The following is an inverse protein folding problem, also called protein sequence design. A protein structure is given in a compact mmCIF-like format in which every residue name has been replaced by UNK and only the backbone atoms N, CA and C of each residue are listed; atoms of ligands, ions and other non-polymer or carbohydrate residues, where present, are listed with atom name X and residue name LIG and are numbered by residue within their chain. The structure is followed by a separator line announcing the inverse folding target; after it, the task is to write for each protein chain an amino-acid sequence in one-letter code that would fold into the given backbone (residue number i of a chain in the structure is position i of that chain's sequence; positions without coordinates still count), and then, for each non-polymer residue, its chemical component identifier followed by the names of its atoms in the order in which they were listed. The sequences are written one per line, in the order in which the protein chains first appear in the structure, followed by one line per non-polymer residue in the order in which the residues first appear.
data_IF_002328149120
#
_entry.id   IF_002328149120
#
_cell.length_a   1.000
_cell.length_b   1.000
_cell.length_c   1.000
_cell.angle_alpha   90.00
_cell.angle_beta   90.00
_cell.angle_gamma   90.00
#
_symmetry.space_group_name_H-M   'P 1'
#
loop_
_entity.id
_entity.type
_entity.pdbx_description
1 polymer ?
#
# COMPACT_ATOMS: atom_id res chain seq x y z
N UNK A 1 -26.98 30.30 -39.52
CA UNK A 1 -26.00 30.62 -38.62
C UNK A 1 -26.54 28.68 -37.70
N UNK A 2 -25.77 28.35 -37.87
CA UNK A 2 -25.34 27.02 -36.85
C UNK A 2 -24.80 27.12 -35.74
N UNK A 3 -25.54 26.04 -34.70
CA UNK A 3 -24.94 25.82 -33.00
C UNK A 3 -25.48 25.14 -33.12
N UNK A 4 -24.91 23.82 -32.25
CA UNK A 4 -24.45 22.38 -32.65
C UNK A 4 -25.23 21.96 -31.09
N UNK A 5 -25.95 21.09 -30.95
CA UNK A 5 -26.04 20.66 -29.77
C UNK A 5 -26.09 19.20 -29.74
N UNK A 6 -25.60 18.34 -29.14
CA UNK A 6 -24.54 17.09 -29.42
C UNK A 6 -23.46 16.86 -29.34
N UNK A 7 -22.47 16.07 -28.83
CA UNK A 7 -22.98 14.76 -27.62
C UNK A 7 -22.06 15.18 -26.46
N UNK A 8 -22.70 14.61 -25.65
CA UNK A 8 -22.15 14.69 -24.25
C UNK A 8 -22.46 13.14 -23.54
N UNK A 9 -23.26 12.32 -24.70
CA UNK A 9 -23.94 11.09 -24.23
C UNK A 9 -22.84 9.18 -24.73
N UNK A 10 -22.24 10.33 -25.95
CA UNK A 10 -21.27 9.13 -26.37
C UNK A 10 -20.05 8.91 -26.20
N UNK A 11 -19.30 10.25 -25.21
CA UNK A 11 -18.47 9.70 -24.70
C UNK A 11 -17.73 8.59 -23.68
N UNK A 12 -19.11 9.23 -22.94
CA UNK A 12 -19.51 7.81 -22.14
C UNK A 12 -19.51 6.18 -22.27
N UNK A 13 -20.09 6.03 -23.42
CA UNK A 13 -20.08 4.93 -24.13
C UNK A 13 -18.83 4.51 -24.61
N UNK A 14 -18.12 4.94 -25.29
CA UNK A 14 -16.56 5.01 -25.58
C UNK A 14 -15.38 4.83 -24.24
N UNK A 15 -16.21 5.45 -23.42
CA UNK A 15 -15.06 5.13 -21.92
C UNK A 15 -15.26 4.04 -21.38
N UNK A 16 -16.47 3.46 -21.33
CA UNK A 16 -16.85 2.02 -21.17
C UNK A 16 -16.59 0.98 -21.81
N UNK A 17 -16.20 1.09 -23.08
CA UNK A 17 -16.10 -0.09 -24.16
C UNK A 17 -14.19 -0.14 -23.87
N UNK A 18 -13.25 1.51 -23.88
CA UNK A 18 -12.39 1.36 -23.62
C UNK A 18 -11.72 1.14 -22.78
N UNK A 19 -12.64 0.77 -21.11
CA UNK A 19 -12.14 0.41 -20.13
C UNK A 19 -12.53 -1.58 -20.04
N UNK A 20 -13.95 -1.60 -21.06
CA UNK A 20 -13.80 -3.13 -21.00
C UNK A 20 -12.92 -3.96 -22.09
N UNK A 21 -11.87 -3.11 -22.68
CA UNK A 21 -11.19 -3.70 -23.55
C UNK A 21 -9.71 -3.69 -22.82
N UNK A 22 -9.56 -2.55 -21.86
CA UNK A 22 -8.23 -2.65 -20.87
C UNK A 22 -8.61 -3.88 -20.31
N UNK A 23 -9.42 -4.18 -19.25
CA UNK A 23 -9.67 -5.27 -18.50
C UNK A 23 -9.36 -6.28 -19.56
N UNK A 24 -9.92 -6.82 -20.34
CA UNK A 24 -9.79 -8.20 -21.66
C UNK A 24 -8.43 -8.35 -21.95
N UNK A 25 -7.56 -7.29 -22.08
CA UNK A 25 -6.53 -7.18 -22.29
C UNK A 25 -5.27 -7.45 -21.54
N UNK A 26 -5.36 -7.21 -20.24
CA UNK A 26 -4.88 -6.97 -18.89
C UNK A 26 -5.01 -7.81 -17.67
N UNK A 27 -6.25 -8.02 -17.71
CA UNK A 27 -6.92 -8.83 -16.74
C UNK A 27 -6.51 -10.35 -16.90
N UNK A 28 -6.66 -11.43 -16.22
CA UNK A 28 -7.05 -12.56 -16.39
C UNK A 28 -8.55 -12.60 -16.67
N UNK A 29 -8.76 -13.98 -17.24
CA UNK A 29 -10.03 -13.92 -17.89
C UNK A 29 -11.37 -14.49 -16.69
N UNK A 30 -12.44 -13.66 -16.58
CA UNK A 30 -13.44 -13.57 -15.52
C UNK A 30 -13.47 -15.02 -14.81
N UNK A 31 -13.42 -16.28 -15.30
CA UNK A 31 -13.51 -17.23 -14.51
C UNK A 31 -12.66 -18.19 -13.85
N UNK A 32 -11.40 -16.77 -14.14
CA UNK A 32 -10.48 -17.08 -12.58
C UNK A 32 -10.92 -16.08 -11.04
N UNK A 33 -11.77 -15.18 -11.37
CA UNK A 33 -11.88 -13.88 -10.95
C UNK A 33 -12.15 -14.01 -9.12
N UNK A 34 -11.93 -13.94 -8.59
CA UNK A 34 -12.12 -14.27 -7.03
C UNK A 34 -12.99 -13.32 -6.55
N UNK A 35 -13.96 -12.73 -5.71
CA UNK A 35 -14.31 -12.08 -5.75
C UNK A 35 -13.93 -11.45 -4.06
N UNK A 36 -14.20 -10.28 -3.67
CA UNK A 36 -13.64 -9.57 -2.19
C UNK A 36 -14.10 -10.66 -1.19
N UNK A 37 -13.46 -11.16 -0.60
CA UNK A 37 -13.76 -12.05 0.95
C UNK A 37 -14.45 -10.89 2.01
N UNK A 38 -15.72 -10.54 1.77
CA UNK A 38 -16.36 -9.80 2.72
C UNK A 38 -16.49 -10.53 4.10
N UNK A 39 -17.39 -9.42 5.38
CA UNK A 39 -18.20 -9.92 6.35
C UNK A 39 -20.04 -9.86 6.14
N UNK A 40 -20.56 -11.05 5.66
CA UNK A 40 -21.65 -11.07 4.98
C UNK A 40 -22.91 -10.85 6.26
N UNK A 41 -22.32 -11.42 7.52
CA UNK A 41 -23.12 -11.24 8.80
C UNK A 41 -22.64 -10.35 9.97
N UNK A 42 -21.62 -10.05 10.15
CA UNK A 42 -20.42 -9.38 10.50
C UNK A 42 -20.26 -7.56 10.37
N UNK A 43 -21.65 -6.95 10.59
CA UNK A 43 -21.46 -5.40 10.46
C UNK A 43 -20.77 -4.80 11.22
N UNK A 44 -19.88 -5.27 12.67
CA UNK A 44 -19.19 -4.64 13.29
C UNK A 44 -17.81 -4.76 12.51
N UNK A 45 -17.18 -6.05 12.26
CA UNK A 45 -16.32 -6.23 11.45
C UNK A 45 -15.91 -5.10 10.53
N UNK A 46 -17.44 -5.10 9.36
CA UNK A 46 -17.27 -4.12 8.03
C UNK A 46 -16.88 -3.04 8.35
N UNK A 47 -17.62 -2.41 9.34
CA UNK A 47 -17.55 -0.80 9.83
C UNK A 47 -15.36 -0.70 10.37
N UNK A 48 -15.17 -1.64 10.74
CA UNK A 48 -13.96 -1.46 11.39
C UNK A 48 -13.11 -1.66 10.39
N UNK A 49 -13.41 -2.71 9.46
CA UNK A 49 -12.65 -2.58 7.97
C UNK A 49 -12.37 -1.62 6.76
N UNK A 50 -13.78 -1.21 6.89
CA UNK A 50 -13.82 0.08 6.08
C UNK A 50 -13.01 1.20 6.24
N UNK A 51 -13.41 1.33 7.51
CA UNK A 51 -12.60 2.98 8.37
C UNK A 51 -10.95 2.56 8.13
N UNK A 52 -10.74 1.44 8.86
CA UNK A 52 -9.15 1.07 8.89
C UNK A 52 -8.39 1.12 7.49
N UNK A 53 -8.97 0.41 6.52
CA UNK A 53 -8.86 0.53 5.22
C UNK A 53 -8.31 1.48 4.31
N UNK A 54 -8.73 2.66 4.92
CA UNK A 54 -8.28 4.52 4.07
C UNK A 54 -7.30 5.06 4.63
N UNK A 55 -6.20 4.88 3.91
CA UNK A 55 -5.15 5.29 3.58
C UNK A 55 -3.88 4.67 5.03
N UNK A 56 -4.50 3.53 5.63
CA UNK A 56 -3.60 2.55 6.01
C UNK A 56 -2.93 1.51 5.24
N UNK A 57 -1.54 0.97 5.64
CA UNK A 57 -1.26 -0.31 5.06
C UNK A 57 -2.15 -1.35 5.55
N UNK A 58 -1.96 -2.45 4.60
CA UNK A 58 -3.01 -3.65 4.75
C UNK A 58 -2.51 -4.58 6.05
N UNK A 59 -1.27 -4.76 6.26
CA UNK A 59 -0.95 -5.46 7.72
C UNK A 59 -1.44 -4.75 9.13
N UNK A 60 -1.60 -3.44 9.16
CA UNK A 60 -2.11 -2.95 10.26
C UNK A 60 -3.47 -3.30 10.52
N UNK A 61 -4.25 -3.03 9.01
CA UNK A 61 -5.79 -3.56 9.01
C UNK A 61 -6.37 -4.71 9.77
N UNK A 62 -5.21 -5.58 8.85
CA UNK A 62 -5.55 -6.95 9.45
C UNK A 62 -4.96 -7.10 10.94
N UNK A 63 -3.99 -6.91 11.74
CA UNK A 63 -3.45 -6.76 12.76
C UNK A 63 -4.88 -6.58 13.63
N UNK A 64 -5.46 -5.58 13.32
CA UNK A 64 -6.81 -4.73 14.17
C UNK A 64 -7.97 -6.08 13.97
N UNK A 65 -8.20 -6.01 12.80
CA UNK A 65 -9.43 -7.32 12.67
C UNK A 65 -9.14 -8.54 12.88
N UNK A 66 -7.85 -9.11 13.10
CA UNK A 66 -7.24 -9.93 13.94
C UNK A 66 -7.44 -10.38 15.21
N UNK A 67 -7.11 -8.67 15.86
CA UNK A 67 -7.43 -8.44 17.56
C UNK A 67 -8.63 -8.84 18.30
N UNK A 68 -9.77 -7.66 17.22
CA UNK A 68 -11.48 -7.98 17.58
C UNK A 68 -11.63 -9.31 17.53
N UNK A 69 -11.48 -10.24 16.07
CA UNK A 69 -12.20 -11.68 16.23
C UNK A 69 -11.06 -12.49 17.32
N UNK A 70 -9.83 -12.19 17.85
CA UNK A 70 -9.57 -12.60 19.08
C UNK A 70 -10.23 -12.27 20.30
N UNK A 71 -10.08 -10.98 20.33
CA UNK A 71 -11.77 -10.57 21.64
C UNK A 71 -12.15 -11.48 22.16
N UNK A 72 -13.20 -11.47 20.71
CA UNK A 72 -14.68 -11.92 20.53
C UNK A 72 -14.71 -13.58 21.19
N UNK A 73 -13.22 -14.40 20.61
CA UNK A 73 -13.19 -15.73 20.60
C UNK A 73 -13.11 -16.09 22.48
N UNK A 74 -12.35 -14.88 23.16
CA UNK A 74 -11.90 -15.35 24.64
C UNK A 74 -13.12 -14.80 25.25
N UNK A 75 -13.89 -13.93 25.01
CA UNK A 75 -15.28 -13.88 25.01
C UNK A 75 -16.65 -14.99 24.85
N UNK A 76 -15.77 -15.62 23.88
CA UNK A 76 -16.53 -16.89 23.78
C UNK A 76 -18.15 -17.17 22.73
N UNK A 77 -18.03 -15.27 22.51
CA UNK A 77 -18.39 -14.67 20.96
C UNK A 77 -18.19 -15.16 19.58
N UNK A 78 -18.87 -14.81 18.44
CA UNK A 78 -18.62 -14.97 16.86
C UNK A 78 -18.42 -13.63 16.36
N UNK A 79 -17.45 -13.07 16.11
CA UNK A 79 -17.02 -11.89 15.64
C UNK A 79 -17.63 -11.95 14.37
N UNK A 80 -17.80 -12.76 13.42
CA UNK A 80 -18.73 -12.93 12.10
C UNK A 80 -20.06 -12.58 11.86
N UNK A 81 -20.78 -12.36 13.07
CA UNK A 81 -21.63 -12.30 13.42
C UNK A 81 -22.57 -10.92 14.06
N UNK A 82 -21.55 -10.67 14.53
CA UNK A 82 -21.66 -8.84 15.58
C UNK A 82 -22.21 -8.20 14.72
N UNK A 83 -23.13 -7.86 15.82
CA UNK A 83 -24.03 -6.53 15.71
C UNK A 83 -23.29 -5.34 15.68
N UNK A 84 -23.40 -3.69 15.75
CA UNK A 84 -23.26 -2.30 15.84
C UNK A 84 -23.54 -2.59 17.61
N UNK A 85 -24.48 -3.18 18.01
CA UNK A 85 -24.77 -3.04 19.41
C UNK A 85 -23.36 -3.62 19.83
N UNK A 86 -23.29 -4.99 19.44
CA UNK A 86 -21.76 -5.80 20.25
C UNK A 86 -20.86 -5.10 19.87
N UNK A 87 -20.16 -4.53 19.27
CA UNK A 87 -19.04 -3.43 18.92
C UNK A 87 -19.59 -2.27 20.26
N UNK A 88 -20.29 -1.73 19.85
CA UNK A 88 -20.43 -0.30 21.09
C UNK A 88 -20.48 -0.39 22.31
N UNK A 89 -20.78 -2.27 23.04
CA UNK A 89 -20.88 -2.27 23.70
C UNK A 89 -19.19 -3.46 24.27
N UNK A 90 -18.94 -3.26 23.17
CA UNK A 90 -17.34 -3.91 23.26
C UNK A 90 -16.81 -2.37 23.81
N UNK A 91 -16.60 -1.88 23.09
CA UNK A 91 -16.05 -0.07 23.51
C UNK A 91 -16.29 0.42 24.62
N UNK A 92 -17.31 -0.19 25.42
CA UNK A 92 -17.49 0.43 26.95
C UNK A 92 -17.22 -0.53 27.92
N UNK A 93 -17.37 -2.15 27.50
CA UNK A 93 -16.64 -2.68 28.62
C UNK A 93 -15.20 -2.93 28.58
N UNK A 94 -14.28 -2.39 27.63
CA UNK A 94 -12.82 -1.99 27.61
C UNK A 94 -12.86 -0.98 28.57
N UNK A 95 -13.55 0.76 28.70
CA UNK A 95 -13.28 1.64 29.08
C UNK A 95 -13.38 2.37 28.28
N UNK A 96 -13.93 2.59 27.04
CA UNK A 96 -13.77 3.56 26.24
C UNK A 96 -13.00 3.51 25.20
N UNK A 97 -12.83 4.70 23.99
CA UNK A 97 -12.03 4.62 23.09
C UNK A 97 -10.82 4.17 23.07
N UNK A 98 -10.01 4.90 24.03
CA UNK A 98 -8.17 5.09 24.68
C UNK A 98 -8.11 3.40 25.22
N UNK A 99 -8.73 2.85 25.34
CA UNK A 99 -8.77 1.50 25.76
C UNK A 99 -9.28 0.12 24.46
N UNK A 100 -10.10 0.62 23.96
CA UNK A 100 -10.09 -0.07 22.61
C UNK A 100 -9.29 0.06 21.73
N UNK A 101 -8.33 1.48 21.49
CA UNK A 101 -7.15 1.71 20.79
C UNK A 101 -5.55 0.63 21.33
N UNK A 102 -5.82 0.79 22.67
CA UNK A 102 -4.56 -0.38 23.32
C UNK A 102 -4.49 -1.66 23.17
N UNK A 103 -6.01 -2.16 23.03
CA UNK A 103 -6.45 -3.75 23.13
C UNK A 103 -6.42 -3.98 21.68
N UNK A 104 -7.55 -3.29 20.51
CA UNK A 104 -8.07 -3.62 19.39
C UNK A 104 -7.45 -3.18 18.28
N UNK A 105 -7.32 -1.75 18.47
CA UNK A 105 -7.00 -0.74 16.98
C UNK A 105 -5.49 -0.62 17.35
N UNK A 106 -5.53 0.62 16.91
CA UNK A 106 -3.90 1.01 17.08
C UNK A 106 -4.05 2.58 16.92
N UNK A 107 -2.96 3.45 17.41
CA UNK A 107 -2.62 5.17 17.42
C UNK A 107 -3.49 5.62 15.83
N UNK A 108 -3.22 4.93 14.75
CA UNK A 108 -3.93 5.66 13.67
C UNK A 108 -5.03 6.64 13.53
N UNK A 109 -4.43 8.00 12.83
CA UNK A 109 -5.78 8.89 12.63
C UNK A 109 -6.10 9.04 11.11
N UNK A 110 -7.26 9.42 10.64
CA UNK A 110 -8.33 9.47 9.82
C UNK A 110 -7.18 10.27 8.75
N UNK A 111 -6.64 11.38 8.85
CA UNK A 111 -5.28 11.87 7.91
C UNK A 111 -4.53 12.20 8.54
N UNK A 112 -3.51 12.58 8.36
CA UNK A 112 -1.99 13.26 8.82
C UNK A 112 -1.88 14.36 9.30
N UNK A 113 -3.11 15.08 9.74
CA UNK A 113 -3.19 16.70 9.91
C UNK A 113 -2.47 16.75 11.65
N UNK A 114 -2.32 17.47 12.07
CA UNK A 114 -2.59 17.73 13.74
C UNK A 114 -3.14 17.51 13.92
N UNK A 115 -3.72 16.73 15.50
CA UNK A 115 -5.14 16.84 16.10
C UNK A 115 -6.42 15.95 15.34
N UNK A 116 -5.64 15.48 13.91
CA UNK A 116 -7.10 14.60 13.24
C UNK A 116 -7.40 13.50 13.97
N UNK A 117 -8.95 13.18 13.76
CA UNK A 117 -9.85 11.77 14.43
C UNK A 117 -8.89 10.99 14.65
N UNK A 118 -8.91 9.95 15.56
CA UNK A 118 -8.03 8.76 15.56
C UNK A 118 -9.40 7.84 14.90
N UNK A 119 -8.93 6.44 14.43
CA UNK A 119 -9.67 5.62 13.40
C UNK A 119 -10.79 4.96 14.17
N UNK A 120 -10.08 4.51 15.65
CA UNK A 120 -11.35 3.74 16.72
C UNK A 120 -12.51 4.84 16.97
N UNK A 121 -12.21 5.88 17.15
CA UNK A 121 -13.40 7.07 17.40
C UNK A 121 -14.28 7.44 15.95
N UNK A 122 -13.25 7.37 15.00
CA UNK A 122 -14.11 7.93 13.65
C UNK A 122 -14.77 6.08 13.50
N UNK A 123 -14.74 4.99 13.70
CA UNK A 123 -15.27 3.56 13.77
C UNK A 123 -16.30 3.78 15.15
N UNK A 124 -16.28 4.32 15.95
CA UNK A 124 -16.84 4.14 17.33
C UNK A 124 -18.60 5.47 16.80
N UNK A 125 -18.30 6.74 15.92
CA UNK A 125 -18.66 7.16 15.80
C UNK A 125 -19.81 7.27 14.55
N UNK A 126 -19.00 6.44 13.53
CA UNK A 126 -20.04 5.50 12.60
C UNK A 126 -21.04 4.62 12.84
N UNK A 127 -20.39 3.48 13.95
CA UNK A 127 -21.16 2.54 14.15
C UNK A 127 -22.78 3.23 15.00
N UNK A 128 -22.11 4.25 15.91
CA UNK A 128 -23.22 4.72 16.92
C UNK A 128 -24.25 5.75 15.63
N UNK A 129 -24.00 6.00 14.40
CA UNK A 129 -24.91 7.13 13.58
C UNK A 129 -25.24 5.80 13.16
N UNK A 130 -25.01 4.71 12.54
CA UNK A 130 -25.99 3.80 11.79
C UNK A 130 -26.98 3.27 12.74
N UNK A 131 -26.43 3.15 14.07
CA UNK A 131 -27.48 2.42 15.16
C UNK A 131 -28.27 3.47 14.95
N UNK A 132 -28.52 4.44 15.59
CA UNK A 132 -29.06 5.87 15.48
C UNK A 132 -30.40 5.42 14.25
N UNK A 133 -29.72 5.54 13.44
CA UNK A 133 -30.77 5.19 12.23
C UNK A 133 -31.95 3.51 12.12
N UNK A 134 -31.38 3.10 13.06
CA UNK A 134 -32.01 1.78 13.06
C UNK A 134 -31.35 0.47 12.24
N UNK A 135 -30.05 1.14 12.05
CA UNK A 135 -29.19 0.01 11.45
C UNK A 135 -27.93 -0.78 12.29
N UNK A 136 -28.46 -2.00 12.74
CA UNK A 136 -27.74 -2.57 14.03
C UNK A 136 -26.80 -3.98 13.01
N UNK A 137 -27.97 -4.34 12.39
CA UNK A 137 -26.92 -5.80 11.81
C UNK A 137 -26.80 -5.05 10.03
N UNK A 138 -26.26 -6.35 9.76
CA UNK A 138 -25.94 -6.32 7.80
C UNK A 138 -26.92 -6.75 7.02
N UNK A 139 -28.30 -7.44 7.62
CA UNK A 139 -29.11 -7.76 7.06
C UNK A 139 -30.61 -6.24 7.22
N UNK A 140 -30.25 -5.60 7.82
CA UNK A 140 -30.76 -4.09 7.92
C UNK A 140 -30.32 -3.39 6.95
N UNK A 141 -29.01 -3.15 7.08
CA UNK A 141 -28.01 -2.49 6.33
C UNK A 141 -28.39 -2.53 4.56
N UNK A 142 -28.27 -3.86 4.22
CA UNK A 142 -28.72 -4.60 3.37
C UNK A 142 -30.36 -4.48 2.57
N UNK A 143 -31.21 -4.61 3.93
CA UNK A 143 -32.48 -4.14 3.42
C UNK A 143 -33.06 -2.37 2.93
N UNK A 144 -31.94 -1.33 3.55
CA UNK A 144 -31.72 -0.25 3.99
C UNK A 144 -31.55 -0.16 2.27
N UNK A 145 -30.77 -0.52 1.71
CA UNK A 145 -30.01 -0.06 -0.24
C UNK A 145 -31.36 0.02 -1.18
N UNK A 146 -30.78 1.17 -1.39
CA UNK A 146 -31.76 2.13 -2.87
C UNK A 146 -32.72 2.72 -2.38
N UNK A 147 -33.08 2.92 -0.90
CA UNK A 147 -33.92 3.25 -0.40
C UNK A 147 -33.92 4.92 0.93
N UNK A 148 -34.32 5.86 1.14
CA UNK A 148 -34.22 6.55 1.87
C UNK A 148 -33.56 6.58 3.22
N UNK A 149 -33.83 5.16 3.66
CA UNK A 149 -33.11 4.93 4.98
C UNK A 149 -31.23 4.81 4.68
N UNK A 150 -31.13 3.73 3.24
CA UNK A 150 -29.93 3.86 2.83
C UNK A 150 -29.22 5.10 2.41
N UNK A 151 -29.94 6.18 1.84
CA UNK A 151 -29.48 7.62 1.68
C UNK A 151 -29.46 8.36 2.94
N UNK A 152 -30.00 8.51 3.71
CA UNK A 152 -29.81 8.97 5.12
C UNK A 152 -28.69 8.11 5.61
N UNK A 153 -28.15 7.28 5.65
CA UNK A 153 -27.28 6.20 6.24
C UNK A 153 -26.02 6.90 5.52
N UNK A 154 -26.03 6.43 4.13
CA UNK A 154 -24.97 7.24 3.46
C UNK A 154 -24.34 8.44 4.04
N UNK A 155 -24.96 9.62 3.88
CA UNK A 155 -24.96 10.93 4.90
C UNK A 155 -24.44 11.03 5.61
N UNK A 156 -25.20 10.43 6.75
CA UNK A 156 -24.38 10.81 8.21
C UNK A 156 -23.08 9.94 7.96
N UNK A 157 -22.99 8.98 7.17
CA UNK A 157 -21.58 8.09 7.26
C UNK A 157 -20.56 9.03 6.64
N UNK A 158 -20.76 10.13 5.88
CA UNK A 158 -20.16 10.96 5.00
C UNK A 158 -19.76 12.16 5.96
N UNK A 159 -20.56 12.47 7.28
CA UNK A 159 -20.37 13.30 8.24
C UNK A 159 -18.82 12.85 9.13
N UNK A 160 -18.70 11.42 9.14
CA UNK A 160 -17.88 11.13 9.85
C UNK A 160 -16.44 11.59 9.82
N UNK A 161 -15.65 12.25 10.27
CA UNK A 161 -13.86 12.79 9.82
C UNK A 161 -13.18 11.49 9.29
N UNK A 162 -12.76 12.43 8.16
CA UNK A 162 -12.49 11.47 7.47
C UNK A 162 -12.80 10.54 6.19
N UNK A 163 -14.06 10.54 5.90
CA UNK A 163 -15.38 10.17 5.29
C UNK A 163 -15.71 10.51 4.38
N UNK A 164 -15.41 12.02 4.51
CA UNK A 164 -16.88 12.41 3.35
C UNK A 164 -16.05 12.02 2.15
N UNK A 165 -15.15 11.72 1.35
CA UNK A 165 -15.04 11.37 -0.14
C UNK A 165 -16.18 9.96 -0.10
N UNK A 166 -16.84 9.24 0.70
CA UNK A 166 -17.43 8.51 0.31
C UNK A 166 -17.03 6.84 -0.19
N UNK A 167 -15.73 7.19 0.12
CA UNK A 167 -14.93 5.68 -0.58
C UNK A 167 -15.04 4.72 0.52
N UNK A 168 -14.88 4.95 1.72
CA UNK A 168 -14.82 4.00 2.91
C UNK A 168 -16.87 3.92 3.20
N UNK A 169 -17.38 4.32 2.73
CA UNK A 169 -19.04 3.97 2.22
C UNK A 169 -19.43 2.89 1.45
N UNK A 170 -18.50 3.49 0.12
CA UNK A 170 -18.70 2.09 -0.86
C UNK A 170 -17.96 1.00 -0.75
N UNK A 171 -16.92 1.10 0.04
CA UNK A 171 -16.28 -0.43 0.51
C UNK A 171 -16.87 -1.36 1.32
N UNK A 172 -17.53 -0.58 2.54
CA UNK A 172 -18.45 -0.49 3.66
C UNK A 172 -19.27 -1.44 3.25
N UNK A 173 -20.51 -1.06 2.12
CA UNK A 173 -21.19 -1.75 1.19
C UNK A 173 -20.94 -3.51 0.33
N UNK A 174 -19.70 -3.17 -0.30
CA UNK A 174 -19.10 -4.33 -0.52
C UNK A 174 -18.55 -5.54 0.46
N UNK A 175 -17.81 -5.34 1.07
CA UNK A 175 -17.82 -5.85 2.50
C UNK A 175 -19.07 -6.34 3.16
N UNK A 176 -20.50 -5.90 2.96
CA UNK A 176 -21.36 -6.38 3.26
C UNK A 176 -22.42 -6.99 2.45
N UNK A 177 -21.27 -7.16 1.20
CA UNK A 177 -22.09 -7.83 0.03
C UNK A 177 -23.26 -7.48 -1.22
N UNK A 178 -23.10 -6.27 -0.88
CA UNK A 178 -24.06 -5.15 -2.00
C UNK A 178 -23.01 -4.87 -3.16
N UNK A 179 -23.46 -4.74 -4.34
CA UNK A 179 -22.51 -4.32 -5.62
C UNK A 179 -22.30 -3.32 -5.50
N UNK A 180 -20.77 -2.49 -5.40
CA UNK A 180 -20.02 -1.44 -5.37
C UNK A 180 -18.94 -1.68 -6.35
N UNK A 181 -18.01 -0.78 -6.52
CA UNK A 181 -16.78 -0.73 -6.26
C UNK A 181 -15.85 0.62 -5.60
N UNK A 182 -14.78 -0.09 -5.11
CA UNK A 182 -14.06 1.12 -4.29
C UNK A 182 -12.92 1.84 -4.70
N UNK A 183 -13.34 2.92 -5.45
CA UNK A 183 -12.35 4.26 -6.02
C UNK A 183 -11.21 4.27 -5.30
N UNK A 184 -10.43 3.38 -5.10
CA UNK A 184 -9.37 3.84 -4.38
C UNK A 184 -8.00 4.32 -5.56
N UNK A 185 -7.35 4.14 -4.88
CA UNK A 185 -5.80 4.79 -5.93
C UNK A 185 -5.32 3.81 -6.76
N UNK A 186 -6.31 2.33 -6.55
CA UNK A 186 -5.12 1.52 -7.72
C UNK A 186 -6.62 1.38 -9.03
N UNK A 187 -7.74 1.38 -8.13
CA UNK A 187 -8.46 1.18 -9.27
C UNK A 187 -9.03 2.62 -10.08
N UNK A 188 -8.89 4.02 -9.65
CA UNK A 188 -8.81 5.34 -10.41
C UNK A 188 -6.91 5.24 -11.47
N UNK A 189 -6.09 4.54 -10.89
CA UNK A 189 -4.87 4.88 -11.69
C UNK A 189 -5.67 3.98 -12.80
N UNK A 190 -5.60 2.55 -12.67
CA UNK A 190 -6.12 1.91 -13.77
C UNK A 190 -7.53 2.49 -14.81
N UNK A 191 -8.49 3.25 -14.25
CA UNK A 191 -9.41 3.53 -14.81
C UNK A 191 -9.18 4.68 -15.91
N UNK A 192 -8.02 5.73 -15.71
CA UNK A 192 -7.13 7.15 -15.91
C UNK A 192 -6.43 6.43 -17.01
N UNK A 193 -5.42 5.31 -16.54
CA UNK A 193 -4.49 4.93 -17.58
C UNK A 193 -5.47 3.85 -18.67
N UNK A 194 -6.73 3.28 -18.62
CA UNK A 194 -7.36 2.74 -19.67
C UNK A 194 -7.96 3.64 -20.78
N UNK A 195 -8.27 4.83 -19.92
CA UNK A 195 -8.76 6.15 -20.86
C UNK A 195 -7.76 7.27 -21.39
N UNK A 196 -6.59 6.74 -21.28
CA UNK A 196 -5.52 7.74 -21.37
C UNK A 196 -5.81 9.13 -20.57
N UNK A 197 -6.39 8.94 -19.67
CA UNK A 197 -6.62 10.29 -19.15
C UNK A 197 -5.73 10.51 -17.91
N UNK A 198 -5.64 11.78 -17.24
CA UNK A 198 -4.46 11.87 -16.03
C UNK A 198 -5.67 11.87 -14.46
N UNK A 199 -4.78 11.14 -13.41
CA UNK A 199 -5.76 10.62 -12.76
C UNK A 199 -6.60 11.37 -11.84
N UNK A 200 -6.14 12.81 -11.70
CA UNK A 200 -7.05 13.71 -11.15
C UNK A 200 -8.35 14.03 -12.01
N UNK A 201 -8.52 13.86 -13.08
CA UNK A 201 -9.86 14.05 -14.61
C UNK A 201 -10.90 13.80 -13.64
N UNK A 202 -10.78 12.46 -12.76
CA UNK A 202 -11.74 11.51 -12.61
C UNK A 202 -12.06 11.66 -10.83
N UNK A 203 -13.11 12.01 -10.62
CA UNK A 203 -14.12 11.96 -9.14
C UNK A 203 -13.97 10.15 -8.67
N UNK A 204 -13.94 10.30 -7.87
CA UNK A 204 -14.32 8.79 -7.14
C UNK A 204 -15.57 8.34 -7.63
N UNK A 205 -16.58 9.42 -7.88
CA UNK A 205 -18.06 8.36 -8.36
C UNK A 205 -18.02 8.01 -9.81
N UNK A 206 -17.24 9.08 -10.80
CA UNK A 206 -16.86 8.95 -12.09
C UNK A 206 -16.63 7.19 -12.02
N UNK A 207 -15.12 7.27 -11.72
CA UNK A 207 -14.48 5.65 -11.58
C UNK A 207 -15.38 4.51 -10.96
N UNK A 208 -16.32 4.85 -10.11
CA UNK A 208 -17.41 3.88 -9.33
C UNK A 208 -18.48 3.44 -10.73
N UNK A 209 -18.98 4.55 -11.16
CA UNK A 209 -19.55 4.61 -12.35
C UNK A 209 -19.24 3.60 -13.51
N UNK A 210 -17.75 4.37 -14.00
CA UNK A 210 -17.49 3.19 -15.28
C UNK A 210 -16.69 2.02 -14.66
N UNK A 211 -16.65 1.55 -13.51
CA UNK A 211 -16.03 0.28 -13.55
C UNK A 211 -17.37 -0.46 -13.25
N UNK A 212 -18.46 0.21 -12.56
CA UNK A 212 -20.08 -0.67 -12.63
C UNK A 212 -20.59 -1.07 -14.01
N UNK A 213 -20.34 -0.14 -14.93
CA UNK A 213 -20.62 -0.33 -16.24
C UNK A 213 -20.16 -1.24 -17.23
N UNK A 214 -18.48 -0.90 -16.78
CA UNK A 214 -17.81 -2.18 -17.16
C UNK A 214 -17.73 -3.92 -16.95
N UNK A 215 -18.17 -3.81 -15.53
CA UNK A 215 -18.72 -4.93 -15.13
C UNK A 215 -20.50 -5.34 -15.70
N UNK A 216 -21.37 -4.72 -16.08
CA UNK A 216 -21.97 -4.81 -16.62
C UNK A 216 -22.49 -5.52 -18.05
N UNK A 217 -21.21 -4.80 -18.80
CA UNK A 217 -20.96 -4.84 -19.88
C UNK A 217 -20.51 -6.04 -20.17
N UNK A 218 -19.58 -6.67 -19.34
CA UNK A 218 -18.74 -8.16 -18.91
C UNK A 218 -19.57 -8.55 -18.70
N UNK A 219 -20.55 -8.88 -18.11
CA UNK A 219 -21.51 -9.63 -17.04
C UNK A 219 -20.76 -10.06 -15.91
N UNK A 220 -20.08 -9.30 -15.29
CA UNK A 220 -19.42 -10.05 -14.02
C UNK A 220 -19.99 -8.81 -13.05
N UNK A 221 -19.48 -9.34 -11.51
CA UNK A 221 -19.75 -8.78 -10.31
C UNK A 221 -18.38 -7.60 -10.40
N UNK A 222 -19.22 -6.57 -9.95
CA UNK A 222 -18.40 -5.54 -9.63
C UNK A 222 -17.60 -5.35 -8.92
N UNK A 223 -17.71 -5.73 -7.38
CA UNK A 223 -16.73 -6.76 -6.74
C UNK A 223 -15.79 -7.33 -6.94
N UNK A 224 -15.94 -8.32 -8.01
CA UNK A 224 -14.60 -9.19 -8.47
C UNK A 224 -13.95 -8.06 -9.49
N UNK A 225 -14.70 -7.47 -10.09
CA UNK A 225 -13.66 -6.30 -11.51
C UNK A 225 -13.06 -5.82 -10.41
N UNK A 226 -13.62 -4.52 -8.82
CA UNK A 226 -12.50 -4.29 -8.68
C UNK A 226 -11.52 -4.94 -7.93
N UNK A 227 -11.62 -5.77 -7.47
CA UNK A 227 -10.48 -7.18 -7.03
C UNK A 227 -9.58 -7.10 -7.90
N UNK A 228 -9.68 -7.88 -9.00
CA UNK A 228 -8.84 -7.85 -10.05
C UNK A 228 -7.98 -6.81 -10.37
N UNK A 229 -8.80 -5.53 -10.40
CA UNK A 229 -8.22 -4.19 -10.66
C UNK A 229 -7.32 -4.18 -10.13
N UNK A 230 -7.65 -4.36 -8.88
CA UNK A 230 -6.71 -4.32 -7.27
C UNK A 230 -5.55 -5.09 -7.32
N UNK A 231 -5.82 -6.52 -7.92
CA UNK A 231 -4.70 -7.08 -7.64
C UNK A 231 -3.66 -7.33 -8.44
N UNK A 232 -4.13 -6.54 -10.10
CA UNK A 232 -3.06 -6.13 -11.14
C UNK A 232 -2.24 -4.66 -10.76
N UNK A 233 -3.40 -3.95 -10.16
CA UNK A 233 -2.43 -2.45 -9.63
C UNK A 233 -1.46 -2.44 -8.57
N UNK A 234 -1.67 -3.71 -7.88
CA UNK A 234 -1.37 -4.08 -6.56
C UNK A 234 0.50 -4.36 -6.61
N UNK A 235 0.64 -4.95 -7.94
CA UNK A 235 1.60 -5.59 -8.39
C UNK A 235 1.61 -7.71 -7.86
N UNK A 236 0.63 -8.10 -7.57
CA UNK A 236 0.11 -9.24 -7.08
C UNK A 236 -0.04 -10.28 -8.13
N UNK A 237 -0.91 -9.79 -9.13
CA UNK A 237 -0.93 -10.65 -10.40
C UNK A 237 0.04 -10.32 -11.22
N UNK A 238 0.93 -11.10 -12.05
CA UNK A 238 2.23 -11.25 -12.52
C UNK A 238 2.33 -10.63 -13.96
N UNK A 239 1.48 -9.71 -14.04
CA UNK A 239 1.08 -8.76 -15.49
C UNK A 239 1.29 -7.44 -15.48
N UNK A 240 2.01 -6.86 -15.83
CA UNK A 240 2.71 -5.68 -15.55
C UNK A 240 2.63 -4.35 -15.86
N UNK A 241 2.24 -3.41 -15.48
CA UNK A 241 2.59 -1.83 -15.61
C UNK A 241 3.91 -1.72 -15.13
N UNK A 242 5.03 -0.89 -15.19
CA UNK A 242 6.22 -0.47 -14.98
C UNK A 242 6.07 0.53 -13.51
N UNK A 243 4.55 1.68 -13.55
CA UNK A 243 4.69 2.44 -12.13
C UNK A 243 4.23 1.81 -11.23
N UNK A 244 3.19 0.96 -11.69
CA UNK A 244 2.82 -0.03 -10.21
C UNK A 244 3.88 -1.06 -9.90
N UNK A 245 4.53 -1.71 -9.90
CA UNK A 245 6.06 -2.26 -9.90
C UNK A 245 6.54 -1.37 -9.27
N UNK A 246 7.12 -0.69 -9.68
CA UNK A 246 8.09 0.17 -8.91
C UNK A 246 7.87 0.79 -7.69
N UNK A 247 6.07 1.47 -7.11
CA UNK A 247 5.99 1.95 -6.24
C UNK A 247 5.03 0.75 -5.48
N UNK A 248 5.13 -0.44 -5.19
CA UNK A 248 4.62 -1.80 -4.99
C UNK A 248 6.37 -1.67 -4.00
N UNK A 249 7.19 -2.10 -4.96
CA UNK A 249 9.19 -2.34 -4.57
C UNK A 249 9.09 -1.09 -3.42
N UNK A 250 8.89 0.05 -3.79
CA UNK A 250 9.52 1.39 -2.80
C UNK A 250 8.42 0.78 -1.75
N UNK A 251 7.32 0.46 -1.56
CA UNK A 251 6.44 0.37 -0.69
C UNK A 251 6.85 -0.75 0.23
N UNK A 252 7.18 -2.31 -0.09
CA UNK A 252 8.06 -3.40 0.11
C UNK A 252 9.22 -2.95 1.22
N UNK A 253 9.79 -2.16 0.22
CA UNK A 253 11.21 -1.98 0.78
C UNK A 253 11.26 -0.74 2.00
N UNK A 254 10.45 0.46 2.30
CA UNK A 254 10.26 1.05 3.41
C UNK A 254 9.64 0.49 4.17
N UNK A 255 8.83 -0.64 3.77
CA UNK A 255 8.23 -1.95 5.23
C UNK A 255 9.17 -2.65 5.69
N UNK A 256 9.75 -3.19 4.95
CA UNK A 256 11.01 -3.97 5.66
C UNK A 256 12.01 -3.02 6.27
N UNK A 257 12.12 -1.70 6.18
CA UNK A 257 13.42 -0.96 6.54
C UNK A 257 12.78 -1.03 7.97
N UNK A 258 11.57 -0.23 8.15
CA UNK A 258 10.65 0.00 9.15
C UNK A 258 10.88 -1.37 9.81
N UNK A 259 10.88 -2.59 9.79
CA UNK A 259 10.75 -3.59 10.67
C UNK A 259 12.40 -3.80 10.91
N UNK A 260 13.36 -3.70 10.10
CA UNK A 260 14.54 -4.10 10.12
C UNK A 260 15.18 -3.14 11.30
N UNK A 261 15.10 -2.25 11.29
CA UNK A 261 15.53 -1.44 11.96
C UNK A 261 15.31 -1.68 13.57
N UNK A 262 13.90 -1.45 14.07
CA UNK A 262 14.68 -1.90 15.53
C UNK A 262 14.79 -3.29 15.86
N UNK A 263 14.46 -4.09 14.83
CA UNK A 263 15.38 -5.89 14.61
C UNK A 263 16.82 -5.31 15.37
N UNK A 264 17.33 -4.34 14.45
CA UNK A 264 18.83 -4.62 14.44
C UNK A 264 18.94 -3.44 15.81
N UNK A 265 18.22 -2.63 16.34
CA UNK A 265 18.49 -2.11 17.36
C UNK A 265 17.92 -3.09 18.95
N UNK A 266 17.74 -3.97 19.00
CA UNK A 266 17.43 -4.93 20.34
C UNK A 266 18.81 -5.53 19.98
N UNK A 267 19.29 -6.13 18.87
CA UNK A 267 20.99 -6.65 18.73
C UNK A 267 21.74 -5.96 19.07
N UNK A 268 21.59 -4.88 19.18
CA UNK A 268 22.89 -3.43 19.46
C UNK A 268 23.42 -3.46 17.80
N UNK A 269 23.02 -4.26 17.06
CA UNK A 269 23.57 -4.13 15.76
C UNK A 269 23.68 -2.51 15.13
N UNK A 270 22.87 -1.50 15.65
CA UNK A 270 22.84 -0.40 15.39
C UNK A 270 22.87 0.57 16.55
N UNK A 271 22.80 2.12 16.53
CA UNK A 271 23.89 2.94 15.97
C UNK A 271 25.35 2.59 15.81
N UNK A 272 25.58 2.11 14.55
CA UNK A 272 26.96 1.96 13.74
C UNK A 272 28.01 2.87 14.28
N UNK A 273 29.27 2.91 14.50
CA UNK A 273 30.10 3.71 14.48
C UNK A 273 30.43 5.18 13.45
N UNK A 274 30.26 6.27 13.09
CA UNK A 274 30.71 7.15 11.93
C UNK A 274 31.98 6.81 11.49
N UNK A 275 32.78 5.97 12.03
CA UNK A 275 34.44 5.53 11.60
C UNK A 275 34.35 4.60 10.71
N UNK A 276 33.03 3.37 11.81
CA UNK A 276 32.90 2.06 11.05
C UNK A 276 31.04 1.72 10.46
N UNK A 277 30.50 2.63 9.28
CA UNK A 277 29.07 2.75 9.31
C UNK A 277 28.56 1.69 8.94
N UNK A 278 29.46 0.44 8.06
CA UNK A 278 29.23 -0.56 7.40
C UNK A 278 28.67 -1.85 8.38
N UNK A 279 27.60 -2.29 8.19
CA UNK A 279 27.58 -3.61 8.58
C UNK A 279 27.40 -4.73 7.21
N UNK A 280 27.97 -6.07 7.74
CA UNK A 280 28.02 -7.13 6.83
C UNK A 280 27.15 -8.48 7.22
N UNK A 281 26.44 -9.03 6.76
CA UNK A 281 25.67 -10.36 6.79
C UNK A 281 26.63 -11.42 6.87
N UNK A 282 26.77 -12.53 8.00
CA UNK A 282 27.85 -13.55 7.70
C UNK A 282 28.72 -13.02 8.41
N UNK A 283 29.01 -11.93 8.79
CA UNK A 283 30.46 -11.14 9.66
C UNK A 283 30.09 -10.20 10.58
N UNK A 284 29.35 -9.14 10.49
CA UNK A 284 28.85 -8.60 11.93
C UNK A 284 27.86 -9.27 12.31
N UNK A 285 26.64 -9.49 11.23
CA UNK A 285 25.64 -10.65 11.83
C UNK A 285 24.86 -11.46 11.34
N UNK A 286 24.71 -12.25 11.38
CA UNK A 286 24.07 -13.90 11.12
C UNK A 286 23.13 -13.64 9.74
N UNK A 287 22.09 -12.73 9.75
CA UNK A 287 21.31 -12.23 8.92
C UNK A 287 19.49 -12.86 9.37
N UNK A 288 19.66 -14.03 9.98
CA UNK A 288 18.14 -14.22 10.68
C UNK A 288 17.36 -13.53 11.47
N UNK A 289 18.23 -12.41 12.08
CA UNK A 289 17.31 -10.95 12.86
C UNK A 289 16.11 -10.85 11.62
N UNK A 290 16.46 -10.62 10.62
CA UNK A 290 15.43 -10.44 9.54
C UNK A 290 14.95 -11.11 8.51
N UNK A 291 15.74 -12.26 8.36
CA UNK A 291 15.18 -13.14 7.47
C UNK A 291 13.88 -13.43 8.19
N UNK A 292 13.55 -13.34 9.72
CA UNK A 292 12.11 -14.49 9.75
C UNK A 292 11.36 -13.20 9.46
N UNK A 293 11.23 -11.76 9.09
CA UNK A 293 10.48 -10.97 8.94
C UNK A 293 9.55 -11.40 8.10
N UNK A 294 7.89 -11.10 8.20
CA UNK A 294 7.38 -10.91 7.25
C UNK A 294 7.41 -10.05 5.91
N UNK A 295 7.97 -8.41 6.49
CA UNK A 295 8.19 -7.74 4.97
C UNK A 295 9.50 -7.94 4.13
N UNK A 296 10.23 -8.98 5.06
CA UNK A 296 11.23 -9.35 4.56
C UNK A 296 10.93 -10.05 3.23
N UNK A 297 10.19 -11.17 3.78
CA UNK A 297 9.42 -12.04 2.53
C UNK A 297 8.15 -11.58 1.67
N UNK A 298 8.08 -10.68 2.03
CA UNK A 298 7.05 -9.85 1.00
C UNK A 298 8.00 -9.35 0.05
N UNK A 299 9.21 -8.48 0.60
CA UNK A 299 10.26 -7.32 -0.36
C UNK A 299 10.62 -8.43 -1.38
N UNK A 300 10.99 -9.84 -0.63
CA UNK A 300 11.70 -10.98 -1.45
C UNK A 300 10.72 -11.52 -2.82
N UNK A 301 9.15 -11.58 -2.62
CA UNK A 301 8.05 -11.90 -3.53
C UNK A 301 8.06 -11.12 -4.18
N UNK A 302 7.88 -9.81 -4.02
CA UNK A 302 7.99 -8.75 -4.66
C UNK A 302 9.22 -8.10 -5.82
N UNK A 303 9.98 -8.70 -5.70
CA UNK A 303 11.49 -8.92 -6.08
C UNK A 303 11.38 -9.89 -7.06
N UNK A 304 11.18 -10.93 -6.45
CA UNK A 304 10.82 -11.94 -8.00
C UNK A 304 10.09 -11.79 -8.63
N UNK A 305 8.65 -11.22 -8.27
CA UNK A 305 7.60 -10.70 -9.54
C UNK A 305 8.07 -9.57 -10.40
N UNK A 306 8.63 -8.45 -9.87
CA UNK A 306 9.23 -7.72 -10.41
C UNK A 306 10.48 -7.86 -11.53
N UNK A 307 11.08 -8.80 -11.42
CA UNK A 307 12.25 -9.53 -11.99
C UNK A 307 12.02 -10.51 -12.23
N UNK A 308 11.76 -11.32 -13.27
CA UNK A 308 11.69 -12.89 -13.40
C UNK A 308 12.14 -13.72 -13.86
N UNK A 309 12.92 -12.85 -14.93
CA UNK A 309 14.30 -13.18 -15.58
C UNK A 309 15.40 -13.18 -14.85
N UNK A 310 15.23 -12.31 -13.62
CA UNK A 310 16.41 -12.32 -12.99
C UNK A 310 16.06 -13.22 -11.77
N UNK A 311 15.52 -13.48 -11.32
CA UNK A 311 15.15 -14.53 -10.48
C UNK A 311 14.03 -15.20 -10.58
N UNK A 312 15.03 -16.17 -11.35
CA UNK A 312 13.28 -17.05 -12.17
C UNK A 312 13.49 -18.13 -11.26
N UNK A 313 12.27 -19.14 -11.01
CA UNK A 313 12.21 -20.06 -10.15
C UNK A 313 12.85 -21.50 -10.50
N UNK A 314 13.16 -21.82 -11.64
CA UNK A 314 14.00 -22.83 -12.15
C UNK A 314 15.14 -22.04 -12.70
N UNK A 315 16.46 -22.77 -12.43
CA UNK A 315 17.63 -22.59 -12.86
C UNK A 315 17.72 -22.71 -14.40
N UNK A 316 18.26 -21.82 -14.92
CA UNK A 316 18.00 -21.91 -16.26
C UNK A 316 19.85 -22.19 -16.23
N UNK A 317 20.42 -23.11 -17.29
CA UNK A 317 21.58 -23.23 -17.37
C UNK A 317 23.07 -22.30 -17.98
N UNK A 318 23.89 -21.82 -17.43
CA UNK A 318 24.57 -20.83 -17.63
C UNK A 318 24.36 -19.52 -17.45
N UNK A 319 23.49 -18.96 -16.14
CA UNK A 319 23.77 -17.43 -15.63
C UNK A 319 23.86 -17.89 -14.28
N UNK A 320 24.81 -16.76 -13.64
CA UNK A 320 25.25 -16.76 -12.57
C UNK A 320 23.99 -16.49 -11.34
N UNK A 321 24.20 -17.30 -10.71
CA UNK A 321 22.44 -17.08 -9.84
C UNK A 321 22.44 -16.06 -8.98
N UNK A 322 21.36 -15.55 -9.35
CA UNK A 322 21.41 -13.83 -8.46
C UNK A 322 20.11 -14.59 -7.74
N UNK A 323 19.75 -14.21 -6.70
CA UNK A 323 19.31 -13.90 -5.49
C UNK A 323 18.47 -12.84 -4.53
N UNK A 324 17.06 -12.79 -4.65
CA UNK A 324 16.38 -11.59 -4.48
C UNK A 324 17.50 -11.19 -3.02
N UNK A 325 17.65 -12.18 -1.74
CA UNK A 325 18.34 -12.27 -0.43
C UNK A 325 19.42 -11.56 -0.32
N UNK A 326 20.21 -11.28 -1.40
CA UNK A 326 21.28 -10.47 -1.60
C UNK A 326 21.50 -9.40 -1.64
N UNK A 327 20.26 -8.62 -2.65
CA UNK A 327 19.75 -7.82 -2.92
C UNK A 327 19.23 -6.75 -2.06
N UNK A 328 18.28 -7.56 -0.93
CA UNK A 328 17.59 -7.00 0.46
C UNK A 328 18.61 -6.67 1.68
N UNK A 329 19.56 -7.81 1.43
CA UNK A 329 20.60 -7.80 2.66
C UNK A 329 21.61 -6.32 2.35
N UNK A 330 22.27 -6.16 1.13
CA UNK A 330 23.32 -5.62 0.99
C UNK A 330 22.11 -3.88 0.62
N UNK A 331 21.01 -3.85 0.83
CA UNK A 331 20.32 -2.63 0.56
C UNK A 331 20.17 -2.48 1.96
N UNK A 332 19.45 -3.55 2.86
CA UNK A 332 19.75 -3.24 4.38
C UNK A 332 21.15 -2.42 4.74
N UNK A 333 22.39 -3.40 4.43
CA UNK A 333 23.36 -2.78 5.22
C UNK A 333 24.05 -1.25 4.39
N UNK A 334 23.85 -1.23 3.28
CA UNK A 334 24.00 0.63 2.57
C UNK A 334 22.86 1.46 3.49
N UNK A 335 21.87 1.09 3.95
CA UNK A 335 20.62 1.94 4.44
C UNK A 335 21.49 2.11 5.67
N UNK A 336 21.78 1.40 6.41
CA UNK A 336 22.58 1.60 7.93
C UNK A 336 23.84 2.27 7.98
N UNK A 337 25.16 2.03 6.88
CA UNK A 337 25.78 2.72 6.90
C UNK A 337 25.44 4.41 6.40
N UNK A 338 24.28 4.45 5.42
CA UNK A 338 24.13 6.20 5.48
C UNK A 338 23.50 6.74 6.59
N UNK A 339 22.47 5.62 7.16
CA UNK A 339 22.41 6.95 8.52
C UNK A 339 23.21 7.06 9.69
N UNK A 340 24.31 5.84 9.36
CA UNK A 340 25.67 6.17 10.28
C UNK A 340 26.67 7.74 9.44
N UNK A 341 26.69 7.59 8.49
CA UNK A 341 27.32 8.66 7.55
C UNK A 341 26.91 10.31 8.08
N UNK A 342 25.62 10.43 7.67
CA UNK A 342 24.69 11.31 7.99
C UNK A 342 24.15 11.78 9.02
N UNK A 343 24.45 11.02 10.45
CA UNK A 343 24.48 11.45 11.07
C UNK A 343 22.58 11.31 11.16
N UNK A 344 21.76 10.22 10.82
CA UNK A 344 20.39 10.42 10.72
C UNK A 344 19.90 9.63 11.30
N UNK A 345 18.60 9.41 11.87
CA UNK A 345 18.22 8.57 12.33
C UNK A 345 17.60 7.44 11.87
N UNK A 346 17.82 6.35 12.27
CA UNK A 346 17.68 4.87 11.83
C UNK A 346 15.91 4.34 11.33
N UNK A 347 15.28 5.28 10.80
CA UNK A 347 13.93 5.10 10.58
C UNK A 347 13.36 4.99 9.69
N UNK A 348 12.29 4.51 9.04
CA UNK A 348 11.86 4.30 8.01
C UNK A 348 11.19 5.26 6.54
N UNK A 349 11.05 6.45 7.37
CA UNK A 349 10.74 7.79 7.11
C UNK A 349 11.94 9.03 6.57
N UNK A 350 13.29 8.39 6.99
CA UNK A 350 14.59 8.83 6.26
C UNK A 350 14.86 8.73 5.06
N UNK A 351 15.17 9.98 4.06
CA UNK A 351 15.12 9.15 1.93
C UNK A 351 15.69 8.28 1.56
N UNK A 352 14.85 6.84 1.96
CA UNK A 352 15.41 5.54 1.29
C UNK A 352 15.38 5.67 0.09
N UNK A 353 14.91 5.89 -0.51
CA UNK A 353 14.47 6.00 -2.28
C UNK A 353 14.70 6.40 -3.22
N UNK A 354 16.46 7.03 -2.65
CA UNK A 354 17.66 7.23 -4.15
C UNK A 354 18.25 5.91 -3.27
N UNK A 355 18.46 5.59 -2.50
CA UNK A 355 19.46 4.01 -1.97
C UNK A 355 19.21 2.99 -2.70
N UNK A 356 17.84 2.41 -2.74
CA UNK A 356 17.46 1.63 -3.35
C UNK A 356 17.90 1.48 -5.12
N UNK A 357 17.40 2.79 -5.47
CA UNK A 357 17.17 2.91 -6.87
C UNK A 357 18.95 2.42 -7.31
N UNK A 358 19.82 3.37 -6.52
CA UNK A 358 21.31 3.21 -7.12
C UNK A 358 21.48 1.75 -6.76
N UNK A 359 21.40 1.14 -5.96
CA UNK A 359 21.79 -0.25 -5.93
C UNK A 359 21.15 -1.36 -7.14
N UNK A 360 19.67 -1.18 -7.16
CA UNK A 360 18.89 -2.04 -8.47
C UNK A 360 19.41 -1.63 -9.55
N UNK A 361 19.86 0.05 -9.83
CA UNK A 361 20.70 0.10 -11.28
C UNK A 361 22.38 0.02 -11.40
N UNK A 362 23.01 -0.11 -10.29
CA UNK A 362 24.83 -0.27 -10.60
C UNK A 362 25.02 -1.86 -10.91
N UNK A 363 23.91 -2.34 -10.72
CA UNK A 363 23.85 -4.32 -10.80
C UNK A 363 24.25 -4.02 -12.38
N UNK A 364 24.30 -3.32 -13.73
CA UNK A 364 23.55 -3.22 -14.89
C UNK A 364 25.20 -2.86 -15.89
N UNK A 365 26.40 -2.58 -14.73
CA UNK A 365 27.58 -2.59 -15.72
C UNK A 365 28.63 -3.04 -15.26
N UNK A 366 29.01 -3.80 -15.60
CA UNK A 366 30.41 -4.59 -15.45
C UNK A 366 31.56 -4.46 -16.86
N UNK A 367 30.40 -4.84 -18.00
CA UNK A 367 30.68 -5.17 -19.34
C UNK A 367 30.04 -4.00 -20.12
N UNK A 368 30.77 -2.46 -20.53
CA UNK A 368 30.48 -1.83 -21.36
C UNK A 368 30.98 -1.20 -20.79
N UNK A 369 32.54 -0.78 -21.72
CA UNK A 369 33.61 0.71 -20.87
C UNK A 369 32.60 1.57 -21.62
N UNK A 370 32.56 2.55 -20.90
CA UNK A 370 31.93 4.38 -21.39
C UNK A 370 32.43 5.46 -20.15
N UNK A 371 33.30 6.13 -19.99
CA UNK A 371 33.72 6.73 -18.96
C UNK A 371 32.56 8.57 -18.77
N UNK A 372 32.04 8.54 -17.47
CA UNK A 372 31.67 9.90 -17.01
C UNK A 372 30.45 10.16 -16.79
N UNK A 373 29.84 10.24 -14.75
CA UNK A 373 29.36 10.93 -14.62
C UNK A 373 30.10 11.56 -12.98
N UNK A 374 30.62 12.67 -12.79
CA UNK A 374 30.87 13.04 -11.83
C UNK A 374 29.86 12.96 -10.63
N UNK A 375 30.47 12.45 -9.50
CA UNK A 375 30.21 12.90 -8.10
C UNK A 375 30.40 14.48 -8.00
N UNK A 376 29.23 15.10 -8.03
CA UNK A 376 28.89 16.55 -7.33
C UNK A 376 29.55 16.33 -5.66
N UNK A 377 30.80 16.97 -6.21
CA UNK A 377 31.31 17.40 -4.59
C UNK A 377 30.86 18.05 -3.85
N UNK A 378 30.82 18.10 -2.23
CA UNK A 378 30.30 19.04 -1.20
C UNK A 378 31.80 19.49 -1.19
N UNK A 379 31.97 20.90 -1.45
CA UNK A 379 33.16 21.61 -1.04
C UNK A 379 32.93 21.94 0.38
N UNK A 380 34.46 22.09 1.19
CA UNK A 380 34.79 23.30 1.81
C UNK A 380 35.17 22.85 3.39
N UNK A 381 36.24 22.86 3.57
CA UNK A 381 37.06 23.32 4.86
C UNK A 381 38.90 23.73 4.26
N UNK A 382 39.16 25.13 4.93
CA UNK A 382 40.76 25.02 4.29
C UNK A 382 41.28 25.44 5.49
N UNK A 383 42.63 24.98 5.20
CA UNK A 383 43.64 25.71 5.83
C UNK A 383 44.69 24.12 6.18
N UNK A 384 45.72 24.35 5.82
CA UNK A 384 46.76 24.78 5.97
C UNK A 384 48.58 24.37 5.15
N UNK A 385 48.60 25.19 4.62
CA UNK A 385 49.97 24.97 3.88
C UNK A 385 51.25 25.09 4.46
N UNK A 386 52.26 24.04 3.65
CA UNK A 386 53.66 23.81 3.22
C UNK A 386 53.79 23.19 2.67
N UNK A 387 54.40 23.25 1.04
CA UNK A 387 55.23 23.90 0.74
C UNK A 387 55.59 23.85 -0.55
N UNK A 388 56.76 24.88 -1.13
CA UNK A 388 57.39 24.62 -2.32
C UNK A 388 58.01 23.46 -2.71
N UNK A 389 57.76 23.13 -4.23
CA UNK A 389 58.73 23.44 -5.45
C UNK A 389 58.26 22.26 -6.42
N UNK A 390 58.47 22.87 -7.81
CA UNK A 390 58.14 22.37 -8.96
C UNK A 390 58.61 21.38 -10.01
N UNK A 391 58.63 20.31 -10.71
CA UNK A 391 59.39 20.00 -11.89
C UNK A 391 58.34 19.17 -12.68
N UNK A 392 58.32 19.95 -13.93
CA UNK A 392 58.12 19.32 -15.46
C UNK A 392 58.54 18.18 -15.63
N UNK A 393 57.92 17.44 -16.38
CA UNK A 393 58.40 15.96 -17.06
C UNK A 393 57.27 15.54 -17.61
N UNK A 394 56.73 16.15 -18.92
CA UNK A 394 56.18 15.31 -19.71
C UNK A 394 56.62 13.67 -19.62
N UNK A 395 56.30 12.70 -20.34
CA UNK A 395 56.69 11.49 -20.72
C UNK A 395 55.32 10.80 -21.38
N UNK A 396 54.36 10.46 -22.23
CA UNK A 396 54.09 9.15 -23.28
C UNK A 396 55.39 8.89 -23.87
N UNK A 397 55.03 7.90 -24.58
CA UNK A 397 54.51 6.59 -24.07
C UNK A 397 55.19 4.93 -24.33
N UNK A 398 54.43 4.37 -23.99
CA UNK A 398 54.45 2.64 -24.80
C UNK A 398 53.40 1.81 -23.96
#
# INVERSE_FOLDING_TARGET
MSDETGPLADESGDDVEKLVAACSRLLPPPEKWTGVAGYPEGIALAVIDAIWSIGTRYPITRGVIGRYRGFRRLEQADASNDSLTDLLDLYDRLGGIDAFIDTIGTRNRVSTQPGATRKAEAVHTAASLLKELGIDAAEQFRAADGTDLGRSAQQAWRTVPGQGSGISWRYLRMLLGLPDVKPDRMVRRFTATALGLEQDTLTPDDVASLVQAAATRMNVDPRALDHEIWEYQSGRAATHDPQSTREHLKTAARAFIGAAMPAFAEYNLIPTSFYRPFLRVGHDYEGGVVLGLPEFKELESALTRAYPDRFPDTPTAGIDREFPITYILRFLEATVARCAANAEEYEADSDFGRVFRAHLGKSCWTHVGLNGWQVVGVGGWVGQSFGTHPCSGDFHPV
#
